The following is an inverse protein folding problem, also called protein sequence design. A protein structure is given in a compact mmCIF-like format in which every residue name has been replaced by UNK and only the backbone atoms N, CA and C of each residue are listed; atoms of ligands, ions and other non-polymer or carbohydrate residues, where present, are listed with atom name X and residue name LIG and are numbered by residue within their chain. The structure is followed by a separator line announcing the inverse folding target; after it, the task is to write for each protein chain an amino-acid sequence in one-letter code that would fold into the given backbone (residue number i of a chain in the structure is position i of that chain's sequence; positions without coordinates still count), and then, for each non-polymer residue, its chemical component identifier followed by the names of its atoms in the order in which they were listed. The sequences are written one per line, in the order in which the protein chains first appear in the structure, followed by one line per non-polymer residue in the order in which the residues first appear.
data_IF_403437359979
#
_entry.id   IF_403437359979
#
_cell.length_a   1.000
_cell.length_b   1.000
_cell.length_c   1.000
_cell.angle_alpha   90.00
_cell.angle_beta   90.00
_cell.angle_gamma   90.00
#
_symmetry.space_group_name_H-M   'P 1'
#
loop_
_entity.id
_entity.type
_entity.pdbx_description
1 polymer ?
#
# COMPACT_ATOMS: atom_id res chain seq x y z
N UNK A 1 24.03 -10.39 26.16
CA UNK A 1 23.24 -9.16 25.60
C UNK A 1 22.02 -10.15 25.30
N UNK A 2 20.91 -10.30 25.35
CA UNK A 2 19.72 -11.14 24.88
C UNK A 2 19.04 -10.51 24.04
N UNK A 3 19.25 -10.47 22.71
CA UNK A 3 18.29 -10.32 21.44
C UNK A 3 17.07 -10.67 21.94
N UNK A 4 16.04 -9.66 22.38
CA UNK A 4 14.69 -9.87 22.82
C UNK A 4 14.36 -9.64 21.15
N UNK A 5 13.89 -11.00 20.95
CA UNK A 5 13.19 -11.11 19.39
C UNK A 5 11.67 -10.81 19.60
N UNK A 6 11.53 -9.63 19.44
CA UNK A 6 10.08 -9.16 19.48
C UNK A 6 9.31 -9.49 18.04
N UNK A 7 8.95 -10.97 18.26
CA UNK A 7 8.54 -11.59 17.09
C UNK A 7 7.19 -10.54 16.94
N UNK A 8 7.35 -9.65 15.65
CA UNK A 8 6.03 -8.81 15.16
C UNK A 8 4.98 -10.19 14.60
N UNK A 9 3.74 -9.95 15.51
CA UNK A 9 2.52 -10.56 14.57
C UNK A 9 2.71 -10.50 13.21
N UNK A 10 3.19 -10.30 12.69
CA UNK A 10 3.75 -10.12 11.40
C UNK A 10 4.49 -11.39 10.56
N UNK A 11 5.26 -12.31 11.81
CA UNK A 11 6.11 -13.21 11.31
C UNK A 11 5.38 -14.36 9.95
N UNK A 12 6.60 -14.34 9.71
CA UNK A 12 6.34 -15.64 8.30
C UNK A 12 5.64 -16.65 8.59
N UNK A 13 5.89 -17.10 9.99
CA UNK A 13 5.33 -18.62 10.15
C UNK A 13 4.21 -18.37 10.27
N UNK A 14 3.11 -17.28 10.45
CA UNK A 14 1.89 -17.29 11.05
C UNK A 14 0.97 -17.66 8.93
N UNK A 15 -0.11 -18.03 9.50
CA UNK A 15 -0.93 -18.32 8.39
C UNK A 15 -1.17 -16.71 7.97
N UNK A 16 -1.55 -16.90 6.27
CA UNK A 16 -1.79 -15.71 5.73
C UNK A 16 -3.02 -14.57 6.00
N UNK A 17 -4.06 -15.11 7.01
CA UNK A 17 -5.14 -14.32 7.04
C UNK A 17 -4.67 -13.98 8.99
N UNK A 18 -4.06 -13.99 9.40
CA UNK A 18 -3.55 -13.73 10.54
C UNK A 18 -2.62 -12.77 10.15
N UNK A 19 -1.35 -12.64 9.78
CA UNK A 19 -0.69 -11.56 9.23
C UNK A 19 -1.44 -10.81 8.95
N UNK A 20 -2.53 -10.66 7.83
CA UNK A 20 -3.49 -9.56 7.40
C UNK A 20 -4.02 -9.04 8.24
N UNK A 21 -4.11 -9.84 9.41
CA UNK A 21 -5.13 -8.83 10.77
C UNK A 21 -4.22 -8.08 11.06
N UNK A 22 -2.92 -8.40 11.53
CA UNK A 22 -2.67 -7.54 12.50
C UNK A 22 -1.51 -6.47 11.45
N UNK A 23 -1.27 -6.62 10.43
CA UNK A 23 -0.81 -5.28 8.78
C UNK A 23 -1.59 -4.06 8.89
N UNK A 24 -2.92 -4.20 8.97
CA UNK A 24 -3.64 -2.93 9.31
C UNK A 24 -3.37 -2.01 10.72
N UNK A 25 -3.16 -2.73 11.86
CA UNK A 25 -2.44 -1.99 13.11
C UNK A 25 -1.14 -1.63 12.79
N UNK A 26 -0.52 -2.29 12.41
CA UNK A 26 1.02 -2.56 12.52
C UNK A 26 1.62 -1.43 11.15
N UNK A 27 0.87 -1.62 9.95
CA UNK A 27 0.98 -0.70 8.62
C UNK A 27 1.08 0.43 9.57
N UNK A 28 0.35 0.93 10.32
CA UNK A 28 0.16 2.98 10.40
C UNK A 28 1.31 3.53 11.80
N UNK A 29 2.04 1.97 11.82
CA UNK A 29 3.16 2.21 13.04
C UNK A 29 4.83 2.56 12.01
N UNK A 30 4.68 1.40 10.79
CA UNK A 30 6.04 1.04 10.62
C UNK A 30 5.93 1.71 8.97
N UNK A 31 5.38 2.80 8.84
CA UNK A 31 5.06 3.49 7.57
C UNK A 31 4.68 4.50 7.46
N UNK A 32 5.11 5.70 7.26
CA UNK A 32 4.69 7.11 7.13
C UNK A 32 5.35 7.83 5.73
N UNK A 33 4.65 8.84 5.34
CA UNK A 33 4.47 9.38 4.16
C UNK A 33 5.34 11.00 4.42
N UNK A 34 6.09 10.98 3.73
CA UNK A 34 7.24 12.26 3.65
C UNK A 34 7.30 12.79 2.39
N UNK A 35 7.83 14.05 2.19
CA UNK A 35 8.59 14.66 0.95
C UNK A 35 9.80 13.84 0.32
N UNK A 36 9.33 13.04 -0.89
CA UNK A 36 10.49 12.45 -1.80
C UNK A 36 11.26 12.89 -2.39
N UNK A 37 12.67 12.76 -2.88
CA UNK A 37 13.19 13.11 -3.77
C UNK A 37 13.27 12.64 -5.21
N UNK A 38 12.19 11.39 -5.31
CA UNK A 38 12.13 10.82 -6.47
C UNK A 38 11.15 11.84 -7.30
N UNK A 39 9.66 11.51 -6.64
CA UNK A 39 8.62 12.13 -7.02
C UNK A 39 7.51 12.83 -5.61
N UNK A 40 7.48 14.36 -6.08
CA UNK A 40 6.15 14.68 -4.75
C UNK A 40 6.36 14.59 -3.08
N UNK A 41 5.83 13.08 -2.83
CA UNK A 41 5.81 12.22 -1.93
C UNK A 41 6.33 11.00 -1.74
N UNK A 42 6.88 10.45 -1.00
CA UNK A 42 7.00 8.92 -0.93
C UNK A 42 6.75 8.30 0.29
N UNK A 43 6.42 7.18 0.43
CA UNK A 43 6.45 5.96 1.66
C UNK A 43 8.15 5.70 2.07
N UNK A 44 7.61 5.85 3.40
CA UNK A 44 9.49 5.65 4.21
C UNK A 44 8.96 4.96 5.56
N UNK A 45 9.90 3.95 5.65
CA UNK A 45 9.69 3.35 6.95
C UNK A 45 10.18 4.03 8.24
N UNK A 46 9.47 3.87 9.38
CA UNK A 46 9.99 4.27 10.34
C UNK A 46 10.27 3.39 11.83
N UNK A 47 9.91 2.20 11.07
CA UNK A 47 10.66 1.07 11.76
C UNK A 47 11.27 0.35 11.01
N UNK A 48 12.66 -0.45 11.60
CA UNK A 48 12.83 -1.56 10.58
C UNK A 48 11.83 -2.81 9.93
N UNK A 49 12.31 -3.08 8.72
CA UNK A 49 11.10 -4.11 8.52
C UNK A 49 11.72 -5.41 8.15
N UNK A 50 11.49 -6.17 8.79
CA UNK A 50 12.31 -8.00 8.22
C UNK A 50 11.97 -8.50 6.99
N UNK A 51 12.68 -8.80 6.25
CA UNK A 51 12.75 -9.50 5.09
C UNK A 51 11.65 -10.74 4.65
N UNK A 52 10.62 -10.20 4.03
CA UNK A 52 9.21 -11.31 3.68
C UNK A 52 8.19 -10.69 4.82
N UNK A 53 8.10 -9.97 5.69
CA UNK A 53 7.43 -9.37 6.49
C UNK A 53 6.26 -8.00 5.29
N UNK A 54 5.33 -8.53 5.81
CA UNK A 54 4.21 -7.61 5.15
C UNK A 54 4.48 -5.92 5.04
N UNK A 55 4.12 -5.41 4.34
CA UNK A 55 4.30 -3.81 4.84
C UNK A 55 3.46 -2.88 5.31
N UNK A 56 2.21 -2.81 3.74
CA UNK A 56 0.97 -2.27 4.23
C UNK A 56 0.28 -3.06 3.21
N UNK A 57 -1.28 -2.93 3.12
CA UNK A 57 -2.44 -3.02 1.91
C UNK A 57 -2.48 -1.75 1.27
N UNK A 58 -2.21 -1.84 -0.36
CA UNK A 58 -2.70 -1.16 -1.25
C UNK A 58 -4.39 -0.86 -0.95
N UNK A 59 -4.85 -0.47 -0.24
CA UNK A 59 -6.23 -0.34 -0.18
C UNK A 59 -7.02 0.65 -0.64
N UNK A 60 -8.37 0.00 -1.25
CA UNK A 60 -9.44 1.22 -2.09
C UNK A 60 -10.49 0.32 -1.94
N UNK A 61 -11.21 0.70 -3.54
CA UNK A 61 -12.12 0.76 -4.23
C UNK A 61 -12.36 -1.03 -4.81
N UNK A 62 -12.64 -1.79 -5.04
CA UNK A 62 -12.34 -3.05 -5.52
C UNK A 62 -13.95 -2.74 -6.84
N UNK A 63 -13.46 -2.80 -7.80
CA UNK A 63 -14.05 -2.18 -9.41
C UNK A 63 -13.66 -3.16 -10.01
N UNK A 64 -14.66 -3.20 -11.15
CA UNK A 64 -14.13 -3.82 -12.40
C UNK A 64 -13.36 -3.50 -13.52
N UNK A 65 -12.49 -3.72 -13.99
CA UNK A 65 -11.40 -3.40 -15.18
C UNK A 65 -12.31 -2.79 -16.39
N UNK A 66 -13.33 -2.61 -16.45
CA UNK A 66 -14.43 -1.75 -17.52
C UNK A 66 -14.59 -1.04 -17.22
N UNK A 67 -14.82 -0.29 -15.57
CA UNK A 67 -14.95 1.23 -15.43
C UNK A 67 -13.70 1.69 -15.37
N UNK A 68 -12.58 1.03 -15.71
CA UNK A 68 -11.39 2.28 -15.23
C UNK A 68 -10.90 3.33 -16.02
N UNK A 69 -11.49 3.70 -17.47
CA UNK A 69 -11.57 4.27 -18.34
C UNK A 69 -12.44 5.56 -17.93
N UNK A 70 -13.39 4.88 -17.93
CA UNK A 70 -14.24 6.07 -17.66
C UNK A 70 -14.43 6.73 -16.14
N UNK A 71 -13.48 6.29 -15.32
CA UNK A 71 -13.29 6.49 -13.82
C UNK A 71 -12.16 7.73 -13.82
N UNK A 72 -11.10 7.16 -14.90
CA UNK A 72 -9.70 7.91 -15.60
C UNK A 72 -10.20 9.67 -15.88
N UNK A 73 -11.25 8.96 -16.96
CA UNK A 73 -11.75 10.66 -17.89
C UNK A 73 -12.47 11.63 -16.65
N UNK A 74 -13.07 10.91 -15.95
CA UNK A 74 -13.55 11.79 -15.07
C UNK A 74 -12.46 12.34 -13.71
N UNK A 75 -11.83 11.41 -13.46
CA UNK A 75 -10.71 12.46 -12.45
C UNK A 75 -9.89 13.04 -13.15
N UNK A 76 -9.40 13.15 -14.34
CA UNK A 76 -8.96 13.93 -15.32
C UNK A 76 -9.44 15.03 -15.43
N UNK A 77 -10.75 14.89 -15.75
CA UNK A 77 -11.55 16.20 -15.67
C UNK A 77 -11.48 17.36 -14.74
N UNK A 78 -11.09 16.21 -13.50
CA UNK A 78 -11.32 17.34 -12.42
C UNK A 78 -9.93 17.33 -11.68
N UNK A 79 -9.16 17.22 -12.57
CA UNK A 79 -7.45 18.15 -12.49
C UNK A 79 -7.73 16.60 -11.29
N UNK A 80 -7.54 15.68 -10.48
CA UNK A 80 -7.55 14.83 -9.77
C UNK A 80 -6.55 13.72 -10.22
N UNK A 81 -6.04 13.12 -9.60
CA UNK A 81 -4.49 11.75 -9.92
C UNK A 81 -5.36 10.84 -9.89
N UNK A 82 -4.79 9.93 -10.77
CA UNK A 82 -5.22 8.18 -10.52
C UNK A 82 -4.46 7.69 -10.48
N UNK A 83 -5.09 6.99 -9.04
CA UNK A 83 -4.57 6.03 -8.42
C UNK A 83 -5.16 4.38 -8.08
N UNK A 84 -4.61 3.25 -9.33
CA UNK A 84 -5.48 2.52 -9.78
C UNK A 84 -4.18 1.55 -9.72
N UNK A 85 -4.92 0.47 -8.94
CA UNK A 85 -3.61 -1.02 -8.72
C UNK A 85 -5.02 -2.25 -9.75
N UNK A 86 -4.10 -2.61 -10.62
CA UNK A 86 -4.63 -4.05 -11.22
C UNK A 86 -4.64 -5.51 -10.55
N UNK A 87 -4.92 -5.96 -9.96
CA UNK A 87 -5.75 -7.21 -9.41
C UNK A 87 -5.24 -8.49 -10.59
N UNK A 88 -6.28 -8.50 -11.02
CA UNK A 88 -6.31 -9.34 -12.40
C UNK A 88 -7.35 -8.52 -13.86
N UNK A 89 -7.37 -9.57 -14.81
CA UNK A 89 -7.91 -8.80 -16.01
C UNK A 89 -9.23 -8.47 -16.06
N UNK A 90 -9.79 -8.57 -14.86
CA UNK A 90 -11.23 -8.26 -14.59
C UNK A 90 -11.80 -7.14 -13.59
N UNK A 91 -10.47 -7.07 -12.43
CA UNK A 91 -10.51 -6.74 -11.06
C UNK A 91 -9.35 -5.49 -11.02
N UNK A 92 -9.63 -4.44 -10.33
CA UNK A 92 -8.87 -3.35 -10.11
C UNK A 92 -8.83 -2.88 -8.94
N UNK A 93 -8.22 -2.27 -7.91
CA UNK A 93 -8.50 -1.64 -7.02
C UNK A 93 -8.06 -0.09 -7.03
N UNK A 94 -9.05 0.89 -6.60
CA UNK A 94 -9.15 2.44 -7.01
C UNK A 94 -9.14 3.12 -6.06
N UNK A 95 -7.69 3.46 -5.50
CA UNK A 95 -6.98 4.16 -3.97
C UNK A 95 -7.43 5.27 -4.24
N UNK A 96 -8.38 6.06 -5.70
CA UNK A 96 -7.96 7.69 -6.10
C UNK A 96 -9.18 8.19 -5.11
N UNK A 97 -10.23 7.56 -4.71
CA UNK A 97 -11.14 8.63 -3.26
C UNK A 97 -10.81 8.20 -2.25
N UNK A 98 -10.62 6.62 -2.05
CA UNK A 98 -10.85 5.86 -0.71
C UNK A 98 -9.67 5.13 -0.57
N UNK A 99 -8.40 5.53 -0.76
CA UNK A 99 -7.09 5.18 -0.46
C UNK A 99 -6.35 5.04 0.53
N UNK A 100 -5.03 4.60 1.04
CA UNK A 100 -4.51 4.54 2.17
C UNK A 100 -3.06 5.11 2.09
N UNK A 101 -2.49 5.12 2.49
CA UNK A 101 -0.65 5.82 2.50
C UNK A 101 0.35 5.12 1.31
N UNK A 102 -0.09 3.51 0.89
CA UNK A 102 0.57 2.79 -0.58
C UNK A 102 0.46 3.47 -1.52
N UNK A 103 -0.64 4.28 -1.82
CA UNK A 103 -0.44 5.32 -2.93
C UNK A 103 1.01 6.33 -3.37
N UNK A 104 1.42 6.19 -2.06
CA UNK A 104 2.92 7.00 -1.93
C UNK A 104 4.31 6.58 -2.64
N UNK A 105 3.88 5.07 -2.57
CA UNK A 105 5.19 4.01 -2.75
C UNK A 105 5.25 4.51 -4.83
N UNK A 106 6.35 4.92 -4.68
CA UNK A 106 7.13 5.79 -5.67
C UNK A 106 8.11 4.12 -6.58
N UNK A 107 7.96 4.27 -7.51
CA UNK A 107 8.83 3.30 -8.53
C UNK A 107 10.01 3.90 -8.74
N UNK A 108 10.94 2.43 -8.68
CA UNK A 108 12.13 2.06 -8.76
C UNK A 108 12.41 1.04 -9.73
N UNK A 109 13.25 1.17 -10.71
CA UNK A 109 13.78 0.36 -11.36
C UNK A 109 14.83 -1.02 -10.27
N UNK A 110 15.37 -0.33 -9.56
CA UNK A 110 16.49 -1.33 -8.51
C UNK A 110 15.33 -1.80 -7.35
#
# INVERSE_FOLDING_TARGET
MVYSQNRRATSLDLPMAMRFRHLKETSRETVGVYRSHIHGRGLFCLKDIEAGEMVIEYSGEVIRSSLTDTREKTYEAKGMGCYMFRIDEQTVVDATMRGNAARFINHSCD
#
